data_IF_112216394446
#
_entry.id   IF_112216394446
#
_cell.length_a   1.000
_cell.length_b   1.000
_cell.length_c   1.000
_cell.angle_alpha   90.00
_cell.angle_beta   90.00
_cell.angle_gamma   90.00
#
_symmetry.space_group_name_H-M   'P 1'
#
loop_
_entity.id
_entity.type
_entity.pdbx_description
1 polymer ?
#
# COMPACT_ATOMS: atom_id res chain seq x y z
N UNK A 1 -14.41 -46.55 10.07
CA UNK A 1 -14.28 -46.32 11.58
C UNK A 1 -13.76 -44.93 11.58
N UNK A 2 -14.06 -44.13 12.46
CA UNK A 2 -13.11 -42.84 12.51
C UNK A 2 -11.82 -42.89 13.28
N UNK A 3 -12.05 -43.58 13.96
CA UNK A 3 -10.35 -44.19 14.78
C UNK A 3 -9.70 -44.26 13.89
N UNK A 4 -10.08 -44.94 12.75
CA UNK A 4 -8.82 -45.75 11.67
C UNK A 4 -8.73 -44.93 10.64
N UNK A 5 -9.70 -43.99 10.61
CA UNK A 5 -9.51 -42.87 9.50
C UNK A 5 -8.26 -41.84 9.75
N UNK A 6 -8.28 -41.35 10.87
CA UNK A 6 -6.81 -40.70 11.60
C UNK A 6 -5.92 -41.55 11.50
N UNK A 7 -5.47 -42.56 12.19
CA UNK A 7 -4.44 -43.40 11.64
C UNK A 7 -3.98 -43.87 10.77
N UNK A 8 -4.65 -44.06 9.96
CA UNK A 8 -4.86 -44.31 7.71
C UNK A 8 -4.39 -42.70 7.25
N UNK A 9 -4.61 -41.84 7.49
CA UNK A 9 -4.60 -40.65 7.03
C UNK A 9 -3.58 -40.04 7.71
N UNK A 10 -2.57 -40.38 8.97
CA UNK A 10 -0.90 -39.99 9.45
C UNK A 10 -0.22 -40.93 8.86
N UNK A 11 -0.98 -42.04 8.40
CA UNK A 11 0.22 -43.49 7.81
C UNK A 11 0.32 -42.66 6.68
N UNK A 12 -0.82 -42.60 5.84
CA UNK A 12 -0.34 -41.78 4.16
C UNK A 12 0.12 -40.87 4.09
N UNK A 13 0.14 -39.74 5.10
CA UNK A 13 0.85 -38.18 4.97
C UNK A 13 2.53 -38.99 5.18
N UNK A 14 2.74 -39.80 6.44
CA UNK A 14 4.12 -40.47 6.89
C UNK A 14 4.53 -41.22 5.52
N UNK A 15 4.21 -41.86 4.97
CA UNK A 15 4.23 -42.20 3.35
C UNK A 15 4.61 -41.25 2.38
N UNK A 16 3.88 -40.09 1.72
CA UNK A 16 4.26 -39.29 1.15
C UNK A 16 5.32 -38.41 1.77
N UNK A 17 5.44 -37.78 2.74
CA UNK A 17 6.72 -37.55 3.33
C UNK A 17 8.39 -38.41 3.26
N UNK A 18 7.77 -39.54 3.43
CA UNK A 18 9.33 -40.63 2.85
C UNK A 18 9.35 -40.95 1.83
N UNK A 19 8.57 -39.99 1.40
CA UNK A 19 8.52 -40.31 -0.96
C UNK A 19 8.30 -41.54 -1.20
N UNK A 20 7.91 -42.30 -0.34
CA UNK A 20 7.38 -43.87 -0.70
C UNK A 20 6.24 -43.91 -1.66
N UNK A 21 4.87 -42.46 -1.48
CA UNK A 21 3.73 -42.63 -2.30
C UNK A 21 4.05 -41.29 -3.02
N UNK A 22 4.09 -41.27 -4.27
CA UNK A 22 4.39 -40.00 -4.96
C UNK A 22 2.65 -39.48 -5.99
N UNK A 23 1.77 -40.39 -5.83
CA UNK A 23 0.65 -40.30 -6.74
C UNK A 23 -0.68 -39.67 -5.48
N UNK A 24 -0.12 -39.34 -4.50
CA UNK A 24 -1.10 -38.77 -3.43
C UNK A 24 -0.13 -36.98 -3.05
N UNK A 25 -0.87 -35.93 -3.75
CA UNK A 25 -0.66 -34.63 -2.95
C UNK A 25 -1.36 -34.33 -2.23
N UNK A 26 -1.38 -34.02 -0.69
CA UNK A 26 -2.27 -33.25 0.12
C UNK A 26 -1.49 -31.73 0.19
N UNK A 27 -2.01 -30.91 0.00
CA UNK A 27 -1.45 -29.28 -0.37
C UNK A 27 -2.75 -28.73 1.23
N UNK A 28 -1.78 -28.36 2.08
CA UNK A 28 -2.89 -27.49 3.01
C UNK A 28 -2.96 -25.76 2.73
N UNK A 29 -4.06 -25.62 2.81
CA UNK A 29 -4.49 -24.06 2.27
C UNK A 29 -4.50 -23.23 3.45
N UNK A 30 -4.63 -21.90 3.38
CA UNK A 30 -5.21 -20.82 4.28
C UNK A 30 -7.03 -20.97 4.38
N UNK A 31 -7.72 -20.99 5.21
CA UNK A 31 -9.39 -21.50 5.17
C UNK A 31 -9.93 -20.22 4.75
N UNK A 32 -9.31 -18.77 5.26
CA UNK A 32 -9.80 -17.38 4.92
C UNK A 32 -8.77 -16.75 4.55
N UNK A 33 -8.86 -15.24 4.62
CA UNK A 33 -8.61 -14.55 3.83
C UNK A 33 -7.32 -13.41 5.29
N UNK A 34 -6.34 -13.54 4.85
CA UNK A 34 -5.12 -12.84 6.14
C UNK A 34 -4.94 -11.51 5.43
N UNK A 35 -4.48 -10.57 6.30
CA UNK A 35 -4.37 -9.21 5.76
C UNK A 35 -4.64 -8.16 7.13
N UNK A 36 -4.36 -7.08 6.80
CA UNK A 36 -4.14 -5.90 7.73
C UNK A 36 -5.12 -4.51 7.43
N UNK A 37 -5.48 -3.90 8.43
CA UNK A 37 -6.40 -3.02 8.73
C UNK A 37 -5.28 -1.94 8.31
N UNK A 38 -5.99 -1.10 7.03
CA UNK A 38 -5.95 0.57 6.38
C UNK A 38 -6.48 1.07 6.37
N UNK A 39 -6.24 2.69 6.71
CA UNK A 39 -6.18 3.79 6.29
C UNK A 39 -7.86 3.94 5.82
N UNK A 40 -8.91 4.64 6.76
CA UNK A 40 -10.47 4.34 6.71
C UNK A 40 -10.99 2.96 6.99
N UNK A 41 -10.01 1.91 7.73
CA UNK A 41 -11.06 0.62 8.88
C UNK A 41 -10.82 -0.28 7.74
N UNK A 42 -10.32 -0.17 6.47
CA UNK A 42 -10.37 -1.21 5.32
C UNK A 42 -9.24 -2.67 5.56
N UNK A 43 -10.21 -3.16 5.16
CA UNK A 43 -8.92 -5.12 5.56
C UNK A 43 -8.42 -4.80 4.04
N UNK A 44 -6.90 -4.76 4.03
CA UNK A 44 -6.25 -4.74 2.44
C UNK A 44 -5.55 -6.65 2.68
N UNK A 45 -6.05 -6.97 1.59
CA UNK A 45 -5.58 -8.25 1.94
C UNK A 45 -4.13 -9.26 1.53
N UNK A 46 -3.33 -9.48 1.79
CA UNK A 46 -2.13 -9.99 1.97
C UNK A 46 -1.99 -11.68 1.29
N UNK A 47 -2.76 -12.54 1.76
CA UNK A 47 -2.78 -13.59 1.46
C UNK A 47 -4.41 -14.20 0.96
N UNK A 48 -4.78 -14.30 0.04
CA UNK A 48 -5.75 -14.61 0.20
C UNK A 48 -6.69 -16.33 0.13
N UNK A 49 -7.87 -16.20 0.63
CA UNK A 49 -8.26 -17.54 1.28
C UNK A 49 -8.07 -18.46 0.17
N UNK A 50 -7.79 -19.77 0.55
CA UNK A 50 -7.37 -21.30 -0.21
C UNK A 50 -5.75 -20.86 -0.97
N UNK A 51 -5.46 -20.17 -0.39
CA UNK A 51 -4.03 -20.44 -0.89
C UNK A 51 -3.06 -21.15 0.09
N UNK A 52 -2.26 -22.29 -0.79
CA UNK A 52 -1.58 -23.68 0.16
C UNK A 52 -0.56 -22.82 0.54
N UNK A 53 -0.28 -23.22 1.46
CA UNK A 53 0.94 -23.36 2.35
C UNK A 53 2.14 -24.97 2.66
N UNK A 54 3.40 -24.07 2.58
CA UNK A 54 4.30 -22.71 3.47
C UNK A 54 3.85 -21.63 2.07
N UNK A 55 3.34 -20.32 2.50
CA UNK A 55 3.53 -19.53 1.38
C UNK A 55 4.05 -17.77 2.45
N UNK A 56 4.55 -16.70 2.02
CA UNK A 56 5.62 -15.88 2.35
C UNK A 56 4.77 -15.07 1.18
N UNK A 57 4.19 -13.61 1.17
CA UNK A 57 3.65 -12.53 1.01
C UNK A 57 4.32 -11.46 1.74
N UNK A 58 4.56 -10.12 0.94
CA UNK A 58 4.85 -9.09 1.79
C UNK A 58 4.19 -8.21 0.50
N UNK A 59 4.23 -6.35 1.49
CA UNK A 59 3.35 -6.03 0.59
C UNK A 59 3.91 -4.07 1.22
N UNK A 60 4.14 -3.09 0.44
CA UNK A 60 4.76 -2.05 0.70
C UNK A 60 3.45 -0.69 1.29
N UNK A 61 3.60 -0.44 2.57
CA UNK A 61 2.36 0.29 2.81
C UNK A 61 3.18 2.03 3.50
N UNK A 62 2.80 2.98 3.69
CA UNK A 62 2.74 3.95 4.47
C UNK A 62 2.44 4.98 5.51
N UNK A 63 2.82 6.08 5.59
CA UNK A 63 1.96 6.49 6.82
C UNK A 63 0.73 7.33 6.17
N UNK A 64 -0.02 7.33 7.45
CA UNK A 64 -1.44 8.11 7.17
C UNK A 64 -1.79 9.66 7.02
N UNK A 65 -0.72 10.39 8.08
CA UNK A 65 -0.35 11.28 8.82
C UNK A 65 0.93 12.05 8.59
N UNK A 66 0.70 13.34 8.22
CA UNK A 66 2.48 13.82 8.51
C UNK A 66 3.40 13.74 9.61
N UNK A 67 4.43 13.54 9.54
CA UNK A 67 5.32 13.19 10.69
C UNK A 67 5.16 12.31 11.83
N UNK A 68 3.84 11.16 10.86
CA UNK A 68 4.01 10.25 11.85
C UNK A 68 5.16 8.88 12.44
N UNK A 69 5.83 8.57 13.22
CA UNK A 69 6.47 8.55 13.43
C UNK A 69 6.12 6.80 14.01
N UNK A 70 5.10 6.41 14.10
CA UNK A 70 4.66 5.35 14.67
C UNK A 70 3.36 4.53 13.35
N UNK A 71 3.60 3.01 13.21
CA UNK A 71 1.80 2.71 12.71
C UNK A 71 2.11 1.81 13.31
N UNK A 72 0.74 1.33 13.61
CA UNK A 72 -0.31 0.25 13.96
C UNK A 72 -0.22 -0.67 13.04
N UNK A 73 0.48 -2.17 12.84
CA UNK A 73 -0.54 -3.18 12.36
C UNK A 73 -1.10 -4.16 13.04
N UNK A 74 -2.41 -4.13 12.48
CA UNK A 74 -3.44 -4.69 13.13
C UNK A 74 -3.53 -5.90 12.05
N UNK A 75 -3.65 -7.04 12.65
CA UNK A 75 -3.40 -8.07 11.96
C UNK A 75 -5.02 -8.89 11.79
N UNK A 76 -5.66 -8.83 10.71
CA UNK A 76 -6.97 -9.69 10.80
C UNK A 76 -7.05 -10.53 9.67
N UNK A 77 -8.18 -11.67 9.81
CA UNK A 77 -8.39 -12.58 8.98
C UNK A 77 -10.26 -12.78 8.73
N UNK A 78 -10.62 -12.82 7.36
CA UNK A 78 -12.16 -13.10 7.27
C UNK A 78 -12.16 -12.45 5.87
N UNK A 79 -13.20 -12.41 5.87
CA UNK A 79 -13.47 -12.45 4.12
C UNK A 79 -14.29 -10.45 4.05
N UNK A 80 -14.84 -10.17 5.11
CA UNK A 80 -15.36 -8.72 4.78
C UNK A 80 -14.80 -7.14 4.59
N UNK A 81 -14.89 -6.56 3.74
CA UNK A 81 -13.97 -5.51 3.91
C UNK A 81 -13.45 -4.45 4.77
N UNK A 82 -14.78 -4.19 5.74
CA UNK A 82 -14.22 -3.95 6.90
C UNK A 82 -13.44 -4.26 8.07
N UNK A 83 -12.22 -4.07 8.08
CA UNK A 83 -11.31 -4.72 9.17
C UNK A 83 -12.05 -4.93 10.33
N UNK A 84 -12.83 -4.40 11.05
CA UNK A 84 -13.49 -4.68 12.68
C UNK A 84 -14.62 -5.86 12.12
N UNK A 85 -15.09 -6.19 11.19
CA UNK A 85 -15.92 -7.58 11.47
C UNK A 85 -15.69 -8.43 10.51
N UNK A 86 -13.97 -8.45 10.58
CA UNK A 86 -13.22 -9.92 10.64
C UNK A 86 -12.48 -10.05 12.08
N UNK A 87 -12.00 -11.40 11.90
CA UNK A 87 -11.48 -12.27 13.30
C UNK A 87 -9.56 -11.16 13.69
N UNK A 88 -10.05 -10.21 14.58
CA UNK A 88 -8.32 -10.05 14.90
C UNK A 88 -7.77 -11.22 15.31
N UNK A 89 -6.74 -11.36 14.65
CA UNK A 89 -5.27 -12.38 15.28
C UNK A 89 -4.45 -11.73 16.09
N UNK A 90 -4.09 -10.22 15.76
CA UNK A 90 -2.95 -9.89 16.80
C UNK A 90 -2.61 -8.17 16.09
N UNK A 91 -2.29 -7.30 17.32
CA UNK A 91 -1.69 -5.96 16.95
C UNK A 91 -0.56 -5.51 17.57
N UNK A 92 0.55 -5.14 17.09
CA UNK A 92 1.81 -4.39 17.04
C UNK A 92 1.90 -3.21 16.54
N UNK A 93 3.14 -2.83 17.21
CA UNK A 93 3.07 -1.52 16.59
C UNK A 93 5.31 -1.43 16.26
N UNK A 94 4.87 -0.58 15.19
CA UNK A 94 6.22 -0.07 14.84
C UNK A 94 6.69 1.22 14.90
N UNK A 95 7.54 1.22 15.79
CA UNK A 95 8.53 2.74 16.68
C UNK A 95 9.43 3.24 15.72
N UNK A 96 9.64 4.18 15.46
CA UNK A 96 10.91 5.13 15.33
C UNK A 96 10.77 5.17 13.87
N UNK A 97 9.94 5.60 12.84
CA UNK A 97 10.10 5.87 11.88
C UNK A 97 10.54 7.14 11.57
N UNK A 98 11.43 7.55 10.88
CA UNK A 98 11.66 9.26 10.70
C UNK A 98 10.83 9.71 10.20
N UNK A 99 10.39 11.13 11.24
CA UNK A 99 9.21 12.25 10.58
C UNK A 99 9.54 12.55 9.57
N UNK A 100 8.47 12.60 8.53
CA UNK A 100 8.53 12.69 7.01
C UNK A 100 7.05 12.88 6.37
N UNK A 101 6.82 13.86 5.56
CA UNK A 101 5.04 13.93 5.17
C UNK A 101 4.67 12.76 4.95
N UNK A 102 3.43 12.45 4.72
CA UNK A 102 2.55 11.42 4.99
C UNK A 102 3.19 10.90 3.24
N UNK A 103 3.04 9.25 3.16
CA UNK A 103 2.69 8.81 1.72
C UNK A 103 4.41 8.24 1.69
N UNK A 104 5.28 9.17 1.99
CA UNK A 104 6.43 9.21 1.89
C UNK A 104 8.10 8.26 2.66
N UNK A 105 7.60 7.58 3.75
CA UNK A 105 7.78 6.38 4.89
C UNK A 105 7.43 4.64 3.84
N UNK A 106 8.41 3.76 3.68
CA UNK A 106 8.24 2.64 3.30
C UNK A 106 7.91 1.85 4.07
N UNK A 107 6.99 0.98 4.67
CA UNK A 107 7.02 0.09 5.65
C UNK A 107 6.71 -1.27 4.73
N UNK A 108 7.25 -1.97 4.59
CA UNK A 108 6.98 -3.38 4.18
C UNK A 108 6.64 -4.19 5.13
N UNK A 109 5.31 -4.86 5.17
CA UNK A 109 4.62 -5.70 6.02
C UNK A 109 4.38 -7.27 5.07
N UNK A 110 5.04 -8.39 5.64
CA UNK A 110 5.63 -9.25 5.52
C UNK A 110 4.53 -10.53 6.12
N UNK A 111 3.79 -11.41 5.71
CA UNK A 111 3.09 -12.33 5.94
C UNK A 111 4.42 -13.64 5.64
N UNK A 112 4.39 -14.54 6.51
CA UNK A 112 5.03 -15.65 6.64
C UNK A 112 4.51 -16.91 7.30
N UNK A 113 3.95 -18.17 6.18
CA UNK A 113 3.43 -19.29 7.00
C UNK A 113 3.76 -20.25 6.81
N UNK A 114 4.13 -20.76 7.89
CA UNK A 114 5.30 -22.43 7.82
C UNK A 114 4.23 -23.14 7.19
N UNK A 115 4.90 -24.72 7.05
CA UNK A 115 4.07 -25.94 6.97
C UNK A 115 3.07 -26.37 8.36
N UNK A 116 3.48 -25.52 9.08
CA UNK A 116 2.44 -26.20 10.67
C UNK A 116 1.50 -24.97 10.73
N UNK A 117 0.99 -24.15 9.49
CA UNK A 117 0.31 -22.92 9.45
C UNK A 117 0.77 -22.16 10.48
N UNK A 118 1.78 -21.92 11.25
CA UNK A 118 2.07 -20.89 11.92
C UNK A 118 2.57 -19.49 11.47
N UNK A 119 1.48 -18.21 11.36
CA UNK A 119 1.90 -16.83 10.62
C UNK A 119 2.97 -16.26 11.59
N UNK A 120 3.70 -15.73 10.75
CA UNK A 120 4.72 -14.41 11.32
C UNK A 120 4.34 -13.78 10.52
N UNK A 121 3.69 -12.38 11.11
CA UNK A 121 3.89 -11.09 10.33
C UNK A 121 4.77 -10.00 10.96
N UNK A 122 5.29 -9.94 10.10
CA UNK A 122 6.80 -8.20 9.95
C UNK A 122 6.14 -7.37 9.59
N UNK A 123 6.68 -6.00 10.19
CA UNK A 123 6.62 -4.65 9.60
C UNK A 123 8.04 -4.21 9.93
N UNK A 124 8.61 -3.65 8.43
CA UNK A 124 9.76 -3.48 8.53
C UNK A 124 10.00 -1.54 7.89
N UNK A 125 10.57 -0.63 8.60
CA UNK A 125 10.55 0.65 8.14
C UNK A 125 12.11 0.47 6.87
N UNK A 126 11.81 0.63 5.85
CA UNK A 126 13.40 0.30 4.91
C UNK A 126 14.34 1.45 5.17
N UNK A 127 14.02 2.62 5.45
CA UNK A 127 14.67 3.87 5.71
C UNK A 127 15.75 3.31 7.01
N UNK A 128 15.16 2.89 8.10
CA UNK A 128 15.92 2.59 9.28
C UNK A 128 16.20 1.10 9.31
N UNK A 129 16.00 0.41 8.73
CA UNK A 129 15.54 -1.15 8.78
C UNK A 129 15.24 -1.53 10.66
N UNK A 130 14.39 -0.59 10.77
CA UNK A 130 13.72 -0.95 12.13
C UNK A 130 12.54 -1.93 11.59
N UNK A 131 12.31 -3.24 12.25
CA UNK A 131 11.68 -4.14 12.36
C UNK A 131 10.58 -4.50 13.50
N UNK A 132 9.57 -5.05 13.40
CA UNK A 132 9.01 -5.66 14.60
C UNK A 132 7.84 -6.77 13.86
N UNK A 133 7.88 -7.68 15.04
CA UNK A 133 7.02 -9.31 14.46
C UNK A 133 6.05 -9.78 15.62
N UNK A 134 5.52 -10.52 14.92
CA UNK A 134 4.31 -11.53 15.68
C UNK A 134 4.48 -12.25 15.48
N UNK A 135 3.84 -13.33 15.89
CA UNK A 135 3.75 -14.67 15.55
C UNK A 135 2.64 -14.90 16.00
N UNK A 136 1.69 -15.92 15.10
CA UNK A 136 0.48 -16.20 15.87
C UNK A 136 0.50 -17.55 15.31
N UNK A 137 -0.15 -18.32 16.03
CA UNK A 137 -0.58 -19.58 16.20
C UNK A 137 -1.40 -20.26 15.10
N UNK A 138 -1.38 -21.26 14.03
CA UNK A 138 -2.02 -21.04 13.08
C UNK A 138 -3.62 -21.87 13.54
N UNK A 139 -4.08 -22.69 14.85
CA UNK A 139 -5.22 -22.78 15.47
C UNK A 139 -5.47 -21.13 16.28
N UNK A 140 -6.05 -20.20 15.16
CA UNK A 140 -6.76 -19.33 15.51
C UNK A 140 -8.04 -19.27 16.42
N UNK A 141 -8.22 -20.53 16.38
CA UNK A 141 -9.30 -21.23 17.45
C UNK A 141 -10.67 -20.87 16.93
N UNK A 142 -10.14 -20.48 15.19
CA UNK A 142 -12.04 -21.04 14.49
C UNK A 142 -11.97 -22.35 14.15
N UNK A 143 -13.45 -23.04 14.71
CA UNK A 143 -13.91 -23.77 13.98
C UNK A 143 -14.68 -24.30 12.37
N UNK A 144 -14.54 -25.02 11.87
CA UNK A 144 -14.91 -25.09 10.47
C UNK A 144 -16.59 -24.48 10.63
N UNK A 145 -17.24 -24.44 11.55
CA UNK A 145 -18.72 -23.67 11.22
C UNK A 145 -18.33 -22.17 11.66
N UNK A 146 -17.67 -21.89 12.40
CA UNK A 146 -16.79 -20.52 12.60
C UNK A 146 -16.37 -19.83 11.13
N UNK A 147 -15.88 -20.69 10.33
CA UNK A 147 -15.00 -20.03 9.36
C UNK A 147 -16.41 -20.37 8.16
N UNK A 148 -17.63 -21.30 7.73
CA UNK A 148 -18.26 -21.38 6.66
C UNK A 148 -19.27 -19.95 7.18
N UNK A 149 -19.45 -19.90 8.57
CA UNK A 149 -20.37 -18.50 9.43
C UNK A 149 -19.82 -17.60 8.43
N UNK A 150 -18.36 -16.93 8.17
CA UNK A 150 -18.12 -15.74 8.35
C UNK A 150 -17.89 -15.79 6.75
N UNK A 151 -17.91 -16.79 5.91
CA UNK A 151 -17.71 -16.68 4.54
C UNK A 151 -19.46 -16.48 3.91
N UNK A 152 -20.67 -17.03 4.75
CA UNK A 152 -21.87 -16.57 4.66
C UNK A 152 -22.14 -15.11 4.62
N UNK A 153 -21.37 -14.32 6.29
CA UNK A 153 -21.78 -13.17 6.23
C UNK A 153 -21.23 -12.50 5.46
N UNK A 154 -20.10 -12.91 5.12
CA UNK A 154 -19.09 -11.70 3.94
C UNK A 154 -20.41 -11.61 2.88
N UNK A 155 -20.85 -13.08 1.55
CA UNK A 155 -21.52 -13.37 0.80
C UNK A 155 -23.03 -12.29 1.21
N UNK A 156 -23.63 -12.57 2.39
CA UNK A 156 -24.52 -11.67 2.50
C UNK A 156 -24.73 -10.33 2.75
N UNK A 157 -23.40 -9.46 2.64
CA UNK A 157 -23.06 -8.14 2.86
C UNK A 157 -21.98 -7.54 1.83
N UNK A 158 -22.15 -8.68 1.14
CA UNK A 158 -21.11 -8.50 -0.25
C UNK A 158 -21.04 -6.94 -1.09
N UNK A 159 -22.72 -5.99 -1.16
CA UNK A 159 -23.45 -5.19 -1.30
C UNK A 159 -23.13 -3.62 -0.88
N UNK A 160 -23.21 -4.21 0.55
CA UNK A 160 -22.69 -2.69 1.78
C UNK A 160 -21.05 -2.67 2.08
N UNK A 161 -20.21 -3.83 1.67
CA UNK A 161 -19.08 -3.82 1.83
C UNK A 161 -18.94 -3.56 0.38
N UNK A 162 -19.27 -3.58 -0.67
CA UNK A 162 -18.35 -2.87 -1.75
C UNK A 162 -18.84 -1.01 -1.48
N UNK A 163 -20.22 -1.15 -1.01
CA UNK A 163 -20.58 0.70 -0.68
C UNK A 163 -19.31 1.20 -0.41
N UNK A 164 -19.03 0.45 0.62
CA UNK A 164 -18.44 1.36 2.10
C UNK A 164 -16.97 1.50 1.34
N UNK A 165 -16.09 0.49 0.90
CA UNK A 165 -14.84 0.54 0.06
C UNK A 165 -14.88 1.26 -0.96
N UNK A 166 -16.18 1.68 -1.81
CA UNK A 166 -15.92 2.91 -2.58
C UNK A 166 -16.29 4.30 -1.88
N UNK A 167 -16.84 4.32 -0.36
CA UNK A 167 -16.96 5.34 0.24
C UNK A 167 -15.30 6.04 0.67
N UNK A 168 -14.99 4.66 1.41
CA UNK A 168 -13.61 5.44 1.87
C UNK A 168 -12.58 5.40 0.96
N UNK A 169 -12.35 4.82 -0.86
CA UNK A 169 -12.07 5.09 -1.64
C UNK A 169 -12.01 6.61 -2.05
N UNK A 170 -13.32 7.29 -2.29
CA UNK A 170 -13.65 8.66 -2.27
C UNK A 170 -13.40 9.94 -1.20
N UNK A 171 -13.69 9.11 0.55
CA UNK A 171 -13.05 9.78 1.31
C UNK A 171 -11.10 10.26 1.31
N UNK A 172 -10.76 9.07 1.10
CA UNK A 172 -8.95 8.97 0.80
C UNK A 172 -8.40 9.88 0.10
N UNK A 173 -9.23 9.89 -1.73
CA UNK A 173 -9.12 10.65 -2.63
C UNK A 173 -9.30 11.53 -2.04
N UNK A 174 -10.47 12.52 -1.96
CA UNK A 174 -10.54 13.57 -1.10
C UNK A 174 -9.62 14.05 -0.67
N UNK A 175 -9.09 13.83 0.85
CA UNK A 175 -8.38 14.23 1.69
C UNK A 175 -7.00 14.19 1.17
N UNK A 176 -6.70 13.35 -0.20
CA UNK A 176 -5.28 13.36 -0.22
C UNK A 176 -4.91 15.06 -1.25
N UNK A 177 -6.38 14.87 -2.13
CA UNK A 177 -6.60 16.02 -2.81
C UNK A 177 -6.31 17.53 -2.04
N UNK A 178 -6.94 17.63 -0.96
CA UNK A 178 -7.15 18.40 0.50
C UNK A 178 -5.74 18.98 0.78
N UNK A 179 -4.85 17.86 0.88
CA UNK A 179 -3.79 17.56 1.80
C UNK A 179 -2.59 18.17 0.63
N UNK A 180 -2.77 17.97 -0.73
CA UNK A 180 -1.89 18.43 -2.01
C UNK A 180 -2.19 19.98 -2.03
N UNK A 181 -3.66 20.19 -2.24
CA UNK A 181 -3.93 22.02 -2.28
C UNK A 181 -3.52 22.27 -1.37
N UNK A 182 -3.58 22.11 0.11
CA UNK A 182 -2.73 22.79 1.52
C UNK A 182 -1.30 23.30 1.01
N UNK A 183 -0.62 21.97 0.84
CA UNK A 183 0.52 21.95 0.81
C UNK A 183 1.06 22.93 -0.50
N UNK A 184 0.49 22.92 -1.60
CA UNK A 184 1.15 23.56 -2.82
C UNK A 184 0.31 25.07 -2.25
N UNK A 185 -0.35 25.76 -1.58
CA UNK A 185 -0.69 27.25 -1.57
C UNK A 185 0.34 27.82 -0.41
N UNK A 186 1.06 26.77 0.75
CA UNK A 186 1.78 26.77 1.69
C UNK A 186 3.10 26.93 0.51
N UNK A 187 4.04 26.09 -0.02
CA UNK A 187 4.87 26.40 -0.25
C UNK A 187 5.23 27.01 -2.01
N UNK A 188 3.74 28.17 -2.18
CA UNK A 188 3.78 28.73 -3.86
C UNK A 188 3.09 29.93 -3.04
N UNK A 189 2.55 30.14 -1.81
CA UNK A 189 2.13 31.70 -1.77
C UNK A 189 2.25 33.21 -1.99
N UNK A 190 3.62 33.25 -2.27
CA UNK A 190 3.98 33.80 -3.33
C UNK A 190 3.66 34.13 -4.60
N UNK A 191 2.92 33.30 -5.24
CA UNK A 191 2.79 32.94 -6.58
C UNK A 191 1.70 32.79 -6.95
N UNK A 192 0.60 32.96 -6.00
CA UNK A 192 -0.93 32.56 -6.04
C UNK A 192 -1.42 33.71 -5.70
N UNK A 193 -2.33 33.79 -6.37
CA UNK A 193 -3.14 35.18 -6.65
C UNK A 193 -4.41 35.40 -5.68
N UNK A 194 -4.61 36.15 -5.33
CA UNK A 194 -5.57 36.33 -3.58
C UNK A 194 -6.79 35.42 -3.70
N UNK A 195 -7.17 35.79 -5.42
CA UNK A 195 -8.53 35.11 -5.56
C UNK A 195 -8.80 33.90 -6.05
N UNK A 196 -7.40 33.11 -6.73
CA UNK A 196 -7.49 31.52 -6.49
C UNK A 196 -7.28 30.91 -5.24
N UNK A 197 -6.51 31.64 -3.97
CA UNK A 197 -6.46 31.17 -2.87
C UNK A 197 -8.00 30.98 -2.85
N UNK A 198 -8.28 32.28 -2.17
CA UNK A 198 -9.33 32.28 -1.57
C UNK A 198 -11.06 31.61 -2.19
N UNK A 199 -10.63 31.01 -3.50
CA UNK A 199 -11.53 29.91 -4.26
C UNK A 199 -10.99 28.77 -3.93
N UNK A 200 -9.60 28.25 -4.03
CA UNK A 200 -9.47 26.88 -3.46
C UNK A 200 -9.53 26.87 -2.04
N UNK A 201 -9.14 27.46 -1.29
CA UNK A 201 -9.48 27.71 0.55
C UNK A 201 -11.14 27.79 0.94
N UNK A 202 -11.78 28.06 0.15
CA UNK A 202 -13.55 27.65 -0.05
C UNK A 202 -14.03 26.28 -0.45
N UNK A 203 -13.62 26.13 -1.20
CA UNK A 203 -13.42 24.26 -2.14
C UNK A 203 -12.82 23.57 -0.90
N UNK A 204 -11.63 23.59 -0.45
CA UNK A 204 -11.15 22.80 0.70
C UNK A 204 -12.37 22.70 1.69
N UNK A 205 -12.70 23.67 2.22
CA UNK A 205 -14.03 23.86 3.37
C UNK A 205 -15.01 23.15 3.31
N UNK A 206 -15.55 23.52 2.36
CA UNK A 206 -16.90 22.86 1.51
C UNK A 206 -16.83 21.10 1.74
N UNK A 207 -15.24 20.83 1.10
CA UNK A 207 -14.97 19.27 0.59
C UNK A 207 -14.97 18.60 1.99
N UNK A 208 -13.86 19.42 3.34
CA UNK A 208 -13.91 18.73 4.69
C UNK A 208 -15.15 18.70 5.53
N UNK A 209 -16.38 19.66 5.17
CA UNK A 209 -17.82 19.43 5.47
C UNK A 209 -18.54 17.95 4.53
N UNK A 210 -18.04 17.64 3.62
CA UNK A 210 -18.76 16.69 3.03
C UNK A 210 -18.10 15.57 3.60
N UNK A 211 -16.59 15.47 3.51
CA UNK A 211 -16.18 13.99 4.38
C UNK A 211 -16.56 14.00 5.92
N UNK A 212 -17.34 14.51 6.44
CA UNK A 212 -17.94 14.17 7.80
C UNK A 212 -18.99 13.40 7.34
N UNK A 213 -19.62 13.34 5.93
CA UNK A 213 -21.06 12.67 5.85
C UNK A 213 -20.57 11.23 5.38
N UNK A 214 -21.40 10.38 4.75
CA UNK A 214 -21.40 9.54 4.40
C UNK A 214 -21.90 9.15 2.89
N UNK A 215 -22.42 10.24 1.97
CA UNK A 215 -22.83 10.24 0.59
C UNK A 215 -21.32 10.74 -0.23
N UNK A 216 -21.31 9.14 -0.91
CA UNK A 216 -20.18 9.26 -1.62
C UNK A 216 -20.23 10.27 -2.86
N UNK A 217 -21.54 10.05 -3.35
CA UNK A 217 -21.69 11.61 -4.61
C UNK A 217 -21.51 12.43 -4.29
N UNK A 218 -21.75 13.35 -3.08
CA UNK A 218 -21.45 14.64 -2.49
C UNK A 218 -19.86 14.51 -2.27
N UNK A 219 -19.31 13.95 -2.15
CA UNK A 219 -17.63 13.96 -1.76
C UNK A 219 -17.25 13.82 -2.91
N UNK A 220 -17.73 12.84 -4.08
CA UNK A 220 -16.90 13.19 -5.18
C UNK A 220 -17.03 14.21 -6.12
N UNK A 221 -18.35 15.18 -5.95
CA UNK A 221 -18.87 15.95 -6.64
C UNK A 221 -17.83 17.41 -6.64
N UNK A 222 -17.53 17.66 -4.92
CA UNK A 222 -16.99 18.34 -4.17
C UNK A 222 -15.58 18.37 -4.12
N UNK A 223 -15.00 16.62 -4.48
CA UNK A 223 -13.44 16.84 -4.72
C UNK A 223 -13.28 17.03 -6.16
N UNK A 224 -14.47 16.82 -7.27
CA UNK A 224 -14.17 17.17 -8.31
C UNK A 224 -13.83 18.91 -8.55
N UNK A 225 -15.17 19.66 -7.78
CA UNK A 225 -14.77 21.31 -7.75
C UNK A 225 -13.76 21.32 -7.39
N UNK A 226 -13.14 21.02 -6.17
CA UNK A 226 -11.79 21.36 -5.62
C UNK A 226 -10.34 21.15 -6.65
N UNK A 227 -10.65 20.01 -7.39
CA UNK A 227 -9.52 20.02 -8.29
C UNK A 227 -9.99 20.42 -9.58
N UNK A 228 -11.04 21.06 -10.29
CA UNK A 228 -11.18 22.18 -10.84
C UNK A 228 -10.47 23.63 -10.67
N UNK A 229 -10.88 24.28 -9.38
CA UNK A 229 -10.71 25.09 -9.08
C UNK A 229 -8.76 25.21 -8.87
N UNK A 230 -7.72 24.00 -8.41
CA UNK A 230 -6.67 23.85 -8.66
C UNK A 230 -6.07 23.78 -9.69
N UNK A 231 -6.95 23.26 -10.29
CA UNK A 231 -6.33 22.69 -12.06
C UNK A 231 -5.51 24.34 -12.85
N UNK A 232 -5.52 25.20 -12.35
CA UNK A 232 -5.23 26.57 -12.92
C UNK A 232 -4.10 27.05 -12.44
N UNK A 233 -3.84 26.93 -11.09
CA UNK A 233 -2.58 26.72 -10.53
C UNK A 233 -1.74 25.79 -10.93
N UNK A 234 -2.02 24.66 -10.68
CA UNK A 234 -1.11 23.49 -10.79
C UNK A 234 -0.29 23.79 -12.57
N UNK A 235 -1.42 23.90 -13.30
CA UNK A 235 -0.73 24.16 -15.04
C UNK A 235 0.05 25.33 -14.90
N UNK A 236 0.18 26.26 -13.90
CA UNK A 236 0.91 27.65 -13.85
C UNK A 236 2.50 27.51 -13.63
N UNK A 237 1.96 26.71 -12.04
CA UNK A 237 3.42 26.01 -11.61
C UNK A 237 4.51 25.32 -12.41
N UNK A 238 3.43 24.32 -12.98
CA UNK A 238 3.92 23.36 -13.67
C UNK A 238 5.30 23.80 -14.88
N UNK A 239 4.04 24.80 -15.69
CA UNK A 239 4.81 25.53 -16.83
C UNK A 239 5.95 26.60 -16.27
N UNK A 240 5.95 27.72 -14.94
CA UNK A 240 6.93 27.65 -14.34
C UNK A 240 8.10 26.91 -13.93
N UNK A 241 8.14 26.04 -13.89
CA UNK A 241 8.99 24.94 -13.27
C UNK A 241 9.42 24.27 -14.68
N UNK A 242 9.15 24.04 -15.67
CA UNK A 242 9.48 24.06 -16.76
C UNK A 242 10.44 24.75 -17.45
N UNK A 243 9.78 25.95 -17.71
CA UNK A 243 10.70 27.24 -18.10
C UNK A 243 12.30 28.19 -17.00
N UNK A 244 11.86 27.36 -15.63
CA UNK A 244 13.03 27.49 -15.16
C UNK A 244 14.32 25.85 -15.69
N UNK A 245 13.80 25.15 -15.70
CA UNK A 245 14.53 23.61 -16.13
C UNK A 245 15.33 23.94 -17.14
N UNK A 246 14.50 24.93 -18.59
CA UNK A 246 15.36 25.36 -19.79
C UNK A 246 16.30 26.10 -19.75
N UNK A 247 16.05 27.58 -19.02
CA UNK A 247 16.78 28.79 -18.74
C UNK A 247 18.28 28.09 -17.92
N UNK A 248 17.87 26.88 -16.90
CA UNK A 248 19.08 26.38 -16.29
C UNK A 248 20.02 25.54 -16.79
N UNK A 249 19.53 24.85 -18.22
CA UNK A 249 20.22 23.85 -18.97
C UNK A 249 20.75 25.15 -20.28
N UNK A 250 20.23 26.54 -20.60
CA UNK A 250 20.83 27.14 -21.53
C UNK A 250 21.81 28.14 -20.72
N UNK A 251 21.59 28.24 -19.33
CA UNK A 251 23.05 29.15 -18.99
C UNK A 251 24.33 27.65 -18.58
N UNK A 252 23.85 26.83 -18.27
CA UNK A 252 25.11 25.82 -18.20
C UNK A 252 25.87 25.12 -19.51
N UNK A 253 24.76 25.66 -20.75
CA UNK A 253 25.75 25.47 -21.99
C UNK A 253 26.68 26.95 -22.22
N UNK A 254 25.96 27.84 -22.05
CA UNK A 254 26.57 28.93 -21.57
C UNK A 254 27.78 29.26 -21.23
N UNK A 255 28.26 28.73 -20.40
CA UNK A 255 29.47 28.77 -19.01
C UNK A 255 30.36 27.89 -19.66
N UNK A 256 30.13 26.76 -20.17
CA UNK A 256 30.92 25.53 -21.43
C UNK A 256 31.45 26.11 -22.87
N UNK A 257 30.82 26.97 -23.34
CA UNK A 257 31.69 27.86 -24.27
C UNK A 257 32.56 28.95 -24.23
N UNK A 258 33.11 28.95 -22.66
CA UNK A 258 34.25 29.96 -22.61
C UNK A 258 35.55 29.91 -21.80
N UNK A 259 35.61 28.21 -22.22
CA UNK A 259 37.08 27.55 -22.14
C UNK A 259 37.43 26.61 -23.08
N UNK A 260 37.56 26.68 -24.29
CA UNK A 260 38.33 25.68 -25.07
C UNK A 260 39.05 26.05 -26.32
N UNK A 261 40.56 26.93 -26.14
CA UNK A 261 40.98 26.88 -26.88
C UNK A 261 42.47 26.04 -26.74
N UNK A 262 42.56 25.06 -26.91
CA UNK A 262 43.48 23.70 -27.03
C UNK A 262 42.60 22.64 -27.90
N UNK A 263 43.14 22.73 -29.28
CA UNK A 263 43.02 21.61 -29.84
C UNK A 263 43.71 20.68 -29.78
N UNK A 264 43.77 19.36 -29.30
CA UNK A 264 44.62 18.45 -29.37
C UNK A 264 44.02 16.97 -30.48
N UNK A 265 44.81 17.38 -31.48
CA UNK A 265 44.90 16.02 -32.18
C UNK A 265 44.80 14.73 -31.80
N UNK A 266 43.98 14.24 -31.73
CA UNK A 266 44.05 12.72 -32.20
C UNK A 266 44.03 12.00 -33.00
N UNK A 267 45.04 11.43 -33.26
CA UNK A 267 45.51 10.11 -33.86
C UNK A 267 44.15 8.89 -33.79
N UNK A 268 43.52 8.35 -34.16
CA UNK A 268 42.66 7.43 -34.68
C UNK A 268 43.45 5.79 -35.27
N UNK A 269 43.95 5.17 -34.74
CA UNK A 269 44.57 3.57 -35.16
C UNK A 269 43.63 2.61 -35.31
N UNK A 270 43.00 2.24 -36.36
CA UNK A 270 42.40 1.13 -36.96
C UNK A 270 42.59 -0.22 -36.57
N UNK A 271 42.50 -0.95 -35.69
CA UNK A 271 43.03 -2.23 -35.32
C UNK A 271 41.51 -3.00 -36.12
N UNK A 272 42.52 -3.58 -37.45
CA UNK A 272 41.73 -4.96 -38.07
C UNK A 272 42.09 -5.99 -37.05
N UNK A 273 40.78 -7.08 -36.18
CA UNK A 273 40.43 -8.10 -35.94
C UNK A 273 40.85 -9.02 -37.54
N UNK A 274 41.79 -9.55 -37.21
CA UNK A 274 42.02 -10.99 -37.64
C UNK A 274 41.05 -12.40 -37.14
N UNK A 275 40.23 -13.30 -38.31
CA UNK A 275 39.56 -14.08 -37.25
C UNK A 275 40.50 -15.39 -37.32
N UNK A 276 41.08 -16.05 -36.48
CA UNK A 276 41.23 -17.69 -36.26
C UNK A 276 40.45 -18.14 -35.61
#
# INVERSE_FOLDING_TARGET
NPDEAVAAGAAIQGAVLAGDVTDILLLDVTPLTLGIETMGGVMTPLIEKNTTIPTNKSQIFSTAEDNQTAVNVNVVQGERKQAKDNKQLGLFNLDGIPAAPRGMPQIEVSFDIDANGILNVSAKDKATNKEQSITIQASSGLSDEEIEKMVQDAEANAEDDKKFEELVQAKNAADTLIHGCKKTLEESADKVEASEKESIESAISVLEEALKGEDKSDIEEKTKALADASSSLAQRLYAEQQQAQKDNQNNSESENATSSDEVVDADFEEVKEEKS
#
